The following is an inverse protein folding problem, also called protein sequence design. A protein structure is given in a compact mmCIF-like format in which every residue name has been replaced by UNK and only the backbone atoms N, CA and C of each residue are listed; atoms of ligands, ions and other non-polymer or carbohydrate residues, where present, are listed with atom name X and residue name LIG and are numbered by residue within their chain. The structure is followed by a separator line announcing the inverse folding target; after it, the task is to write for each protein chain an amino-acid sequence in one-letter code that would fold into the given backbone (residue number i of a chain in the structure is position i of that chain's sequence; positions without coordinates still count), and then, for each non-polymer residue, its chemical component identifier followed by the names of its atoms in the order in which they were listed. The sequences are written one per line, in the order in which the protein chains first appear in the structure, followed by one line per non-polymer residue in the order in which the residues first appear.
data_IF_529428710607
#
_entry.id   IF_529428710607
#
_cell.length_a   1.000
_cell.length_b   1.000
_cell.length_c   1.000
_cell.angle_alpha   90.00
_cell.angle_beta   90.00
_cell.angle_gamma   90.00
#
_symmetry.space_group_name_H-M   'P 1'
#
loop_
_entity.id
_entity.type
_entity.pdbx_description
1 polymer ?
#
# COMPACT_ATOMS: atom_id res chain seq x y z
N UNK A 1 5.66 14.04 -21.30
CA UNK A 1 4.81 13.26 -20.37
C UNK A 1 5.55 14.25 -19.42
N UNK A 2 4.50 14.38 -18.58
CA UNK A 2 4.13 15.00 -16.94
C UNK A 2 5.13 14.43 -16.01
N UNK A 3 6.25 14.62 -15.67
CA UNK A 3 6.92 14.10 -14.76
C UNK A 3 5.96 13.66 -13.34
N UNK A 4 5.98 11.70 -14.14
CA UNK A 4 5.71 11.22 -12.83
C UNK A 4 6.00 11.05 -11.59
N UNK A 5 7.00 11.68 -11.50
CA UNK A 5 7.53 11.44 -10.07
C UNK A 5 7.79 13.07 -9.90
N UNK A 6 6.96 14.12 -9.71
CA UNK A 6 7.78 15.70 -9.14
C UNK A 6 8.68 15.41 -7.96
N UNK A 7 10.08 15.73 -9.12
CA UNK A 7 11.32 15.96 -8.11
C UNK A 7 11.00 16.33 -6.82
N UNK A 8 10.56 16.16 -6.00
CA UNK A 8 10.09 16.34 -4.16
C UNK A 8 11.75 17.25 -3.99
N UNK A 9 10.97 18.97 -4.26
CA UNK A 9 12.41 20.06 -4.00
C UNK A 9 12.30 19.84 -2.28
N UNK A 10 11.67 19.17 -1.93
CA UNK A 10 11.38 19.32 -0.33
C UNK A 10 12.12 18.34 0.46
N UNK A 11 12.57 17.45 0.02
CA UNK A 11 13.51 16.70 0.34
C UNK A 11 15.21 16.58 -0.13
N UNK A 12 16.00 17.12 0.33
CA UNK A 12 17.82 17.24 0.04
C UNK A 12 18.44 16.33 0.54
N UNK A 13 19.21 15.64 -0.07
CA UNK A 13 20.40 14.59 0.50
C UNK A 13 20.82 15.16 1.45
N UNK A 14 20.94 16.25 2.13
CA UNK A 14 21.46 16.79 3.61
C UNK A 14 20.40 16.68 4.40
N UNK A 15 19.03 16.63 3.87
CA UNK A 15 18.14 16.51 4.80
C UNK A 15 17.82 15.30 5.53
N UNK A 16 18.18 14.45 4.24
CA UNK A 16 17.95 13.02 4.41
C UNK A 16 19.32 12.32 5.42
N UNK A 17 20.17 12.99 5.12
CA UNK A 17 21.25 12.37 6.15
C UNK A 17 20.90 13.11 7.73
N UNK A 18 20.79 14.30 7.37
CA UNK A 18 20.88 14.97 9.56
C UNK A 18 19.35 13.97 9.87
N UNK A 19 18.20 13.88 9.18
CA UNK A 19 16.95 12.82 9.67
C UNK A 19 17.90 11.59 10.12
N UNK A 20 18.58 11.17 9.09
CA UNK A 20 19.07 9.58 10.24
C UNK A 20 19.94 9.82 11.23
N UNK A 21 20.94 10.73 10.95
CA UNK A 21 21.60 11.02 12.20
C UNK A 21 20.88 11.34 13.41
N UNK A 22 19.89 11.58 12.90
CA UNK A 22 18.91 12.52 14.12
C UNK A 22 17.95 10.93 14.87
N UNK A 23 18.22 9.46 13.93
CA UNK A 23 17.38 8.95 14.15
C UNK A 23 15.91 8.69 13.29
N UNK A 24 16.09 9.90 12.41
CA UNK A 24 14.99 9.97 11.82
C UNK A 24 14.69 9.21 10.25
N UNK A 25 13.91 9.76 9.42
CA UNK A 25 13.65 8.61 8.34
C UNK A 25 15.21 8.71 7.47
N UNK A 26 15.03 7.14 6.97
CA UNK A 26 16.69 7.21 6.13
C UNK A 26 15.99 6.35 4.84
N UNK A 27 16.55 6.77 3.58
CA UNK A 27 15.70 6.36 2.46
C UNK A 27 16.08 4.80 2.29
N UNK A 28 17.03 4.07 3.31
CA UNK A 28 17.31 3.12 3.62
C UNK A 28 16.69 1.88 4.85
N UNK A 29 15.61 1.23 4.64
CA UNK A 29 14.03 0.88 5.45
C UNK A 29 14.76 -0.79 5.70
N UNK A 30 15.45 -1.27 7.05
CA UNK A 30 16.34 -2.18 7.30
C UNK A 30 14.83 -2.99 7.75
N UNK A 31 14.74 -4.00 7.96
CA UNK A 31 13.84 -5.15 8.88
C UNK A 31 14.44 -5.02 10.38
N UNK A 32 13.97 -4.66 11.28
CA UNK A 32 14.09 -5.00 12.56
C UNK A 32 12.71 -5.92 13.25
N UNK A 33 13.26 -6.61 14.55
CA UNK A 33 12.58 -7.46 15.43
C UNK A 33 10.76 -6.93 15.58
N UNK A 34 10.69 -5.34 15.68
CA UNK A 34 9.78 -4.29 15.78
C UNK A 34 9.21 -3.93 14.82
N UNK A 35 9.18 -4.48 13.77
CA UNK A 35 9.63 -3.64 12.26
C UNK A 35 7.30 -4.07 11.46
N UNK A 36 7.36 -4.85 12.21
CA UNK A 36 5.67 -5.26 12.07
C UNK A 36 4.53 -4.84 13.57
N UNK A 37 3.51 -4.49 12.77
CA UNK A 37 2.38 -4.17 13.84
C UNK A 37 1.60 -3.98 13.36
N UNK A 38 0.53 -4.21 14.50
CA UNK A 38 -0.99 -4.67 14.60
C UNK A 38 -1.86 -4.14 14.50
N UNK A 39 -1.31 -2.67 14.02
CA UNK A 39 -2.39 -1.14 14.02
C UNK A 39 -3.25 -0.90 12.63
N UNK A 40 -3.27 -1.97 11.67
CA UNK A 40 -3.74 -1.52 10.34
C UNK A 40 -5.25 -2.03 10.33
N UNK A 41 -5.47 -2.23 9.01
CA UNK A 41 -7.12 -2.07 8.91
C UNK A 41 -7.72 -3.34 9.31
N UNK A 42 -6.60 -4.62 9.09
CA UNK A 42 -7.32 -6.14 9.03
C UNK A 42 -6.38 -6.26 10.68
N UNK A 43 -7.33 -7.17 11.06
CA UNK A 43 -6.64 -8.05 12.53
C UNK A 43 -5.89 -9.13 11.89
N UNK A 44 -5.86 -9.79 10.84
CA UNK A 44 -5.78 -11.08 10.78
C UNK A 44 -4.38 -10.74 9.91
N UNK A 45 -3.58 -9.42 9.69
CA UNK A 45 -2.52 -8.89 9.13
C UNK A 45 -1.90 -8.06 10.08
N UNK A 46 -0.82 -8.03 9.79
CA UNK A 46 0.59 -7.30 10.67
C UNK A 46 1.15 -6.45 9.40
N UNK A 47 1.51 -5.40 9.46
CA UNK A 47 2.24 -4.64 8.75
C UNK A 47 3.43 -3.73 8.84
N UNK A 48 4.25 -3.75 8.14
CA UNK A 48 5.76 -3.13 7.92
C UNK A 48 5.42 -1.68 7.20
N UNK A 49 5.58 -0.61 7.43
CA UNK A 49 5.52 0.48 6.68
C UNK A 49 7.13 0.56 6.26
N UNK A 50 7.20 0.83 4.57
CA UNK A 50 8.53 0.98 4.24
C UNK A 50 9.00 2.42 4.17
N UNK A 51 8.41 3.15 4.77
CA UNK A 51 8.72 4.76 4.81
C UNK A 51 8.61 5.49 3.76
N UNK A 52 8.00 5.15 2.80
CA UNK A 52 7.54 5.94 1.85
C UNK A 52 6.55 7.12 1.99
N UNK A 53 5.43 6.62 3.03
CA UNK A 53 4.82 8.11 2.97
C UNK A 53 5.47 9.21 3.47
N UNK A 54 6.17 8.81 4.52
CA UNK A 54 7.09 9.60 5.16
C UNK A 54 7.75 10.83 4.27
N UNK A 55 8.74 9.89 3.33
CA UNK A 55 9.72 10.49 2.37
C UNK A 55 8.71 11.18 0.93
N UNK A 56 7.49 11.04 0.96
CA UNK A 56 6.80 11.59 -0.61
C UNK A 56 5.78 12.52 -0.03
N UNK A 57 6.13 13.30 1.28
CA UNK A 57 5.16 13.87 1.82
C UNK A 57 3.63 13.09 1.52
N UNK A 58 3.48 11.69 1.67
CA UNK A 58 1.96 11.19 1.65
C UNK A 58 1.68 10.82 0.48
N UNK A 59 2.38 11.20 -0.74
CA UNK A 59 2.25 11.10 -2.11
C UNK A 59 2.05 9.36 -2.51
N UNK A 60 2.93 9.04 -1.91
CA UNK A 60 3.37 7.43 -2.08
C UNK A 60 3.05 5.97 -0.84
N UNK A 61 2.30 5.50 -0.96
CA UNK A 61 2.27 4.26 0.17
C UNK A 61 2.92 3.35 -0.14
N UNK A 62 3.47 2.79 1.24
CA UNK A 62 4.21 1.23 0.94
C UNK A 62 4.70 0.40 1.61
N UNK A 63 4.07 -0.98 2.42
CA UNK A 63 3.84 -1.87 3.02
C UNK A 63 4.37 -3.32 2.83
N UNK A 64 5.28 -4.08 3.42
CA UNK A 64 5.02 -5.27 3.38
C UNK A 64 3.49 -5.78 4.89
N UNK A 65 2.94 -6.33 4.33
CA UNK A 65 1.96 -7.03 5.09
C UNK A 65 2.38 -8.54 4.71
N UNK A 66 2.06 -9.04 6.30
CA UNK A 66 1.80 -10.54 6.73
C UNK A 66 0.70 -11.00 7.48
N UNK A 67 0.60 -12.46 6.99
CA UNK A 67 -0.47 -12.96 7.86
C UNK A 67 -0.30 -13.25 9.03
N UNK A 68 -1.21 -12.98 9.87
CA UNK A 68 -0.99 -13.68 11.53
C UNK A 68 -1.51 -15.13 11.90
N UNK A 69 -1.02 -15.95 11.67
CA UNK A 69 -1.08 -17.67 11.82
C UNK A 69 -2.44 -17.86 12.31
N UNK A 70 -3.27 -18.59 11.97
CA UNK A 70 -4.52 -19.33 12.13
C UNK A 70 -5.47 -17.96 12.49
N UNK A 71 -4.98 -17.05 11.44
CA UNK A 71 -6.41 -16.10 11.65
C UNK A 71 -6.36 -15.94 10.02
N UNK A 72 -7.80 -16.08 9.47
CA UNK A 72 -8.65 -16.31 8.84
C UNK A 72 -9.45 -14.77 8.16
N UNK A 73 -9.55 -14.19 6.79
CA UNK A 73 -10.61 -13.27 6.96
C UNK A 73 -11.33 -13.21 6.61
N UNK A 74 -12.08 -11.97 7.49
CA UNK A 74 -13.57 -11.91 7.97
C UNK A 74 -13.78 -10.43 7.66
N UNK A 75 -13.36 -10.16 6.03
CA UNK A 75 -13.95 -8.29 5.78
C UNK A 75 -15.03 -8.24 4.54
N UNK A 76 -15.93 -7.35 4.89
CA UNK A 76 -16.68 -6.92 3.91
C UNK A 76 -15.65 -6.52 2.56
N UNK A 77 -16.67 -7.10 1.18
CA UNK A 77 -15.91 -6.36 -0.05
C UNK A 77 -15.94 -5.00 0.20
N UNK A 78 -14.88 -4.20 -0.58
CA UNK A 78 -14.49 -3.09 -0.38
C UNK A 78 -13.60 -2.43 -1.72
N UNK A 79 -13.84 -1.13 -1.31
CA UNK A 79 -13.04 -0.50 -2.43
C UNK A 79 -11.71 0.69 -2.04
N UNK A 80 -10.83 0.74 -2.90
CA UNK A 80 -10.09 2.29 -2.71
C UNK A 80 -10.11 3.24 -3.24
N UNK A 81 -10.44 4.58 -3.03
CA UNK A 81 -9.97 5.43 -3.74
C UNK A 81 -8.42 5.95 -3.37
N UNK A 82 -7.76 5.33 -4.49
CA UNK A 82 -6.52 4.88 -4.24
C UNK A 82 -6.32 5.62 -6.13
N UNK A 83 -5.50 6.50 -6.75
CA UNK A 83 -4.98 6.29 -8.10
C UNK A 83 -4.38 5.43 -8.75
N UNK A 84 -3.76 4.71 -7.41
CA UNK A 84 -2.91 3.71 -8.03
C UNK A 84 -3.02 2.34 -6.59
N UNK A 85 -2.83 1.40 -6.83
CA UNK A 85 -2.74 0.09 -5.84
C UNK A 85 -2.08 -1.00 -6.71
N UNK A 86 -1.06 -1.60 -6.56
CA UNK A 86 -0.01 -3.30 -6.54
C UNK A 86 0.04 -3.60 -5.70
N UNK A 87 0.05 -4.73 -5.98
CA UNK A 87 0.50 -6.24 -4.70
C UNK A 87 1.39 -7.23 -5.71
N UNK A 88 2.15 -7.23 -4.78
CA UNK A 88 2.91 -8.32 -5.02
C UNK A 88 3.45 -9.40 -3.95
N UNK A 89 2.81 -10.34 -4.20
CA UNK A 89 2.80 -11.51 -3.11
C UNK A 89 4.57 -12.36 -3.43
N UNK A 90 4.61 -12.26 -1.74
CA UNK A 90 6.69 -12.37 -1.65
C UNK A 90 6.97 -13.88 -1.16
N UNK A 91 5.35 -14.39 -0.25
CA UNK A 91 5.62 -15.67 0.26
C UNK A 91 3.78 -16.22 0.47
N UNK A 92 4.20 -17.53 0.28
CA UNK A 92 2.47 -17.98 0.40
C UNK A 92 1.70 -17.78 -0.48
N UNK A 93 0.10 -17.76 -0.56
CA UNK A 93 -0.57 -17.43 -1.12
C UNK A 93 -1.65 -16.76 -0.86
N UNK A 94 -2.74 -16.28 -1.06
CA UNK A 94 -3.91 -15.42 -1.19
C UNK A 94 -4.98 -15.42 -2.37
N UNK A 95 -6.54 -15.82 -1.88
CA UNK A 95 -7.49 -15.77 -2.83
C UNK A 95 -8.31 -14.17 -2.65
N UNK A 96 -8.45 -14.08 -3.59
CA UNK A 96 -8.84 -12.50 -3.88
C UNK A 96 -10.34 -12.91 -5.08
N UNK A 97 -11.22 -12.16 -4.52
CA UNK A 97 -12.33 -11.63 -5.29
C UNK A 97 -12.34 -10.63 -5.79
N UNK A 98 -12.38 -9.79 -7.18
CA UNK A 98 -12.16 -8.94 -7.76
C UNK A 98 -14.01 -8.60 -8.62
N UNK A 99 -14.68 -7.61 -8.36
CA UNK A 99 -16.09 -7.14 -8.92
C UNK A 99 -15.09 -7.30 -10.64
N UNK A 100 -16.15 -8.24 -10.97
CA UNK A 100 -16.21 -8.32 -13.11
C UNK A 100 -15.16 -9.13 -13.44
N UNK A 101 -13.89 -9.50 -12.40
CA UNK A 101 -12.76 -10.19 -12.47
C UNK A 101 -13.01 -11.83 -12.04
N UNK A 102 -14.17 -11.99 -11.09
CA UNK A 102 -13.93 -13.47 -10.20
C UNK A 102 -12.92 -13.59 -9.37
N UNK A 103 -12.54 -14.76 -8.88
CA UNK A 103 -11.96 -14.96 -8.26
C UNK A 103 -10.51 -15.26 -8.69
N UNK A 104 -9.31 -15.50 -7.73
CA UNK A 104 -8.11 -15.09 -8.54
C UNK A 104 -6.87 -15.78 -7.26
N UNK A 105 -6.38 -16.93 -7.34
CA UNK A 105 -5.38 -17.49 -5.98
C UNK A 105 -4.01 -16.93 -6.78
N UNK A 106 -3.63 -16.00 -5.95
CA UNK A 106 -2.20 -15.10 -5.58
C UNK A 106 -1.12 -16.01 -5.24
N UNK A 107 0.24 -16.51 -5.55
CA UNK A 107 1.02 -17.44 -5.30
C UNK A 107 2.66 -16.05 -5.27
N UNK A 108 3.13 -16.60 -4.59
CA UNK A 108 4.79 -15.76 -4.71
C UNK A 108 5.15 -16.17 -6.45
N UNK A 109 5.42 -14.63 -6.29
CA UNK A 109 5.70 -13.96 -7.80
C UNK A 109 4.56 -13.15 -8.38
N UNK A 110 3.30 -13.92 -7.98
CA UNK A 110 2.13 -13.37 -8.51
C UNK A 110 2.16 -11.66 -8.05
N UNK A 111 1.47 -11.06 -9.18
CA UNK A 111 1.43 -9.63 -9.35
C UNK A 111 -0.14 -8.89 -9.56
N UNK A 112 -0.74 -8.01 -8.75
CA UNK A 112 -2.07 -8.00 -9.07
C UNK A 112 -1.83 -5.78 -9.09
N UNK A 113 -2.36 -5.48 -10.23
CA UNK A 113 -2.39 -3.93 -10.57
C UNK A 113 -3.98 -4.02 -10.05
N UNK A 114 -4.80 -2.87 -9.21
CA UNK A 114 -5.98 -2.89 -8.44
C UNK A 114 -6.46 -1.67 -8.91
N UNK A 115 -7.20 -1.34 -9.96
CA UNK A 115 -7.66 -0.18 -10.40
C UNK A 115 -8.47 0.46 -9.41
N UNK A 116 -8.55 1.91 -9.46
CA UNK A 116 -9.05 2.73 -8.56
C UNK A 116 -10.59 2.29 -8.73
N UNK A 117 -11.11 1.82 -7.32
CA UNK A 117 -12.72 1.72 -7.16
C UNK A 117 -13.07 0.41 -7.23
N UNK A 118 -12.21 -0.45 -7.74
CA UNK A 118 -12.49 -2.00 -7.77
C UNK A 118 -13.04 -2.58 -6.74
N UNK A 119 -14.05 -3.19 -6.51
CA UNK A 119 -14.40 -3.66 -5.23
C UNK A 119 -13.65 -4.63 -5.34
N UNK A 120 -13.17 -5.48 -4.15
CA UNK A 120 -12.85 -6.56 -4.02
C UNK A 120 -12.76 -6.96 -2.46
N UNK A 121 -12.49 -8.04 -2.55
CA UNK A 121 -12.48 -9.16 -1.25
C UNK A 121 -11.81 -10.15 -1.01
N UNK A 122 -10.81 -10.47 0.18
CA UNK A 122 -9.79 -11.51 0.45
C UNK A 122 -11.07 -12.50 1.09
N UNK A 123 -10.25 -13.87 0.27
CA UNK A 123 -11.24 -15.36 0.88
C UNK A 123 -10.77 -15.83 1.29
N UNK A 124 -9.41 -16.16 1.27
CA UNK A 124 -8.54 -16.75 2.14
C UNK A 124 -6.94 -16.61 1.92
N UNK A 125 -5.98 -17.23 2.74
CA UNK A 125 -4.32 -17.24 2.85
C UNK A 125 -4.25 -17.94 3.28
N UNK A 126 -2.89 -18.15 3.31
CA UNK A 126 -1.87 -19.12 3.77
C UNK A 126 -1.04 -18.13 4.94
N UNK A 127 -0.68 -19.54 6.04
CA UNK A 127 -0.39 -18.80 7.67
C UNK A 127 0.62 -18.10 7.49
N UNK A 128 1.45 -18.34 6.22
CA UNK A 128 2.67 -18.20 5.98
C UNK A 128 2.93 -16.88 4.59
N UNK A 129 1.70 -16.51 4.34
CA UNK A 129 1.48 -15.05 3.37
C UNK A 129 2.39 -13.96 3.57
N UNK A 130 3.23 -13.48 2.87
CA UNK A 130 3.78 -12.23 2.79
C UNK A 130 3.62 -11.36 1.67
N UNK A 131 3.07 -10.30 1.73
CA UNK A 131 2.90 -9.47 0.07
C UNK A 131 3.21 -7.85 0.51
N UNK A 132 3.96 -7.55 -0.66
CA UNK A 132 3.82 -5.77 -0.62
C UNK A 132 2.51 -5.79 -1.17
N UNK A 133 2.29 -4.22 -0.68
CA UNK A 133 1.22 -3.25 -1.20
C UNK A 133 1.71 -2.02 -1.64
N UNK A 134 1.76 -1.49 -1.99
CA UNK A 134 2.33 -0.46 -3.07
C UNK A 134 1.06 0.53 -3.48
N UNK A 135 0.75 1.81 -2.82
CA UNK A 135 -0.48 2.59 -3.59
C UNK A 135 -0.15 3.90 -3.45
N UNK A 136 -0.46 4.80 -4.38
CA UNK A 136 -0.45 6.11 -4.67
C UNK A 136 -2.04 6.62 -4.19
N UNK A 137 -1.78 7.61 -3.23
CA UNK A 137 -2.78 8.74 -2.58
C UNK A 137 -3.46 9.73 -3.93
N UNK A 138 -4.83 10.11 -4.10
CA UNK A 138 -4.93 11.16 -5.08
C UNK A 138 -4.53 12.17 -4.04
N UNK A 139 -3.84 13.16 -4.86
CA UNK A 139 -3.28 14.51 -4.69
C UNK A 139 -5.05 15.23 -4.47
N UNK A 140 -4.32 16.27 -2.76
CA UNK A 140 -5.80 16.72 -2.21
C UNK A 140 -6.82 16.92 -2.94
N UNK A 141 -8.09 16.79 -2.52
CA UNK A 141 -9.37 17.33 -2.99
C UNK A 141 -8.96 18.48 -3.61
N UNK A 142 -9.45 18.52 -4.82
CA UNK A 142 -10.00 20.08 -5.45
C UNK A 142 -11.01 20.39 -4.35
N UNK A 143 -11.36 21.59 -3.98
CA UNK A 143 -12.09 22.22 -3.30
C UNK A 143 -13.62 21.73 -4.07
N UNK A 144 -14.21 22.18 -3.39
CA UNK A 144 -15.94 21.06 -3.65
C UNK A 144 -16.67 22.08 -5.17
N UNK A 145 -16.23 22.99 -5.10
CA UNK A 145 -16.54 24.07 -5.63
C UNK A 145 -15.84 23.92 -7.31
N UNK A 146 -14.66 23.63 -7.51
CA UNK A 146 -14.50 23.34 -8.85
C UNK A 146 -14.44 21.25 -9.24
N UNK A 147 -15.00 20.61 -8.55
CA UNK A 147 -15.49 19.29 -9.21
C UNK A 147 -16.58 19.24 -10.15
N UNK A 148 -17.39 20.61 -10.17
CA UNK A 148 -18.82 20.94 -10.73
C UNK A 148 -18.18 20.84 -12.42
N UNK A 149 -17.16 21.54 -12.35
CA UNK A 149 -16.29 21.89 -13.83
C UNK A 149 -16.53 21.19 -15.01
N UNK A 150 -16.40 19.54 -14.51
CA UNK A 150 -15.86 18.44 -15.35
C UNK A 150 -16.94 17.30 -15.32
N UNK A 151 -17.94 18.04 -15.54
CA UNK A 151 -19.31 16.94 -16.10
C UNK A 151 -19.41 17.15 -17.92
N UNK A 152 -19.70 16.19 -18.75
CA UNK A 152 -19.76 16.72 -20.20
C UNK A 152 -21.39 16.95 -20.06
#
# INVERSE_FOLDING_TARGET
MPDLFPTTKEVTQEKLRDDAAAGGLSIVNHVGPDSFKKDGLRPFFEYRPLGLKELTGGKVGAHVIRAVPGQHPDAPRHSHALQFQFVYVLKGWAIFEYEGYGQHKLVAGSTVYQPPGVKHKEIDHSDDLELTSRRRSRTKRLPEDQARVIAP
#
